data_IF_484978637633
#
_entry.id   IF_484978637633
#
_cell.length_a   1.000
_cell.length_b   1.000
_cell.length_c   1.000
_cell.angle_alpha   90.00
_cell.angle_beta   90.00
_cell.angle_gamma   90.00
#
_symmetry.space_group_name_H-M   'P 1'
#
loop_
_entity.id
_entity.type
_entity.pdbx_description
1 polymer ?
#
# COMPACT_ATOMS: atom_id res chain seq x y z
N UNK A 1 -20.92 18.15 -2.75
CA UNK A 1 -22.48 17.57 -2.55
C UNK A 1 -22.37 18.41 -1.36
N UNK A 2 -23.88 18.75 -1.55
CA UNK A 2 -24.43 19.94 -0.57
C UNK A 2 -25.21 18.92 0.50
N UNK A 3 -24.75 19.86 1.77
CA UNK A 3 -25.62 19.27 3.16
C UNK A 3 -26.16 20.00 3.93
N UNK A 4 -27.15 19.73 4.45
CA UNK A 4 -28.38 20.79 4.93
C UNK A 4 -27.65 20.96 6.29
N UNK A 5 -27.49 21.76 6.59
CA UNK A 5 -27.00 22.52 8.06
C UNK A 5 -28.80 22.63 8.94
N UNK A 6 -28.35 23.15 10.58
CA UNK A 6 -29.43 23.68 10.86
C UNK A 6 -28.76 25.42 10.19
N UNK A 7 -28.54 25.79 10.02
CA UNK A 7 -28.31 27.08 9.28
C UNK A 7 -27.76 27.23 7.84
N UNK A 8 -28.60 26.49 7.12
CA UNK A 8 -28.96 25.74 5.36
C UNK A 8 -28.38 25.01 4.76
N UNK A 9 -28.24 25.57 3.37
CA UNK A 9 -27.30 24.24 2.44
C UNK A 9 -25.59 24.71 2.73
N UNK A 10 -24.72 24.08 3.17
CA UNK A 10 -22.94 24.44 2.83
C UNK A 10 -22.52 23.31 2.03
N UNK A 11 -22.04 24.50 0.71
CA UNK A 11 -21.61 23.01 0.02
C UNK A 11 -20.16 22.56 0.98
N UNK A 12 -20.28 20.96 1.22
CA UNK A 12 -18.81 20.31 1.52
C UNK A 12 -17.47 20.91 0.68
N UNK A 13 -16.52 21.29 1.75
CA UNK A 13 -15.45 21.51 0.73
C UNK A 13 -14.85 20.68 0.02
N UNK A 14 -14.13 20.94 -1.49
CA UNK A 14 -14.05 19.50 -2.35
C UNK A 14 -12.68 19.18 -1.57
N UNK A 15 -12.44 19.13 -0.57
CA UNK A 15 -11.00 19.04 -0.57
C UNK A 15 -10.65 17.45 0.45
N UNK A 16 -9.47 17.10 0.89
CA UNK A 16 -9.32 16.28 1.48
C UNK A 16 -7.58 16.26 2.24
N UNK A 17 -7.44 16.15 3.41
CA UNK A 17 -5.81 15.66 3.91
C UNK A 17 -5.03 14.45 3.06
N UNK A 18 -3.74 14.82 2.67
CA UNK A 18 -2.60 14.01 1.96
C UNK A 18 -2.57 12.94 3.17
N UNK A 19 -2.39 11.59 3.11
CA UNK A 19 -1.87 10.74 4.13
C UNK A 19 -0.14 10.86 4.32
N UNK A 20 0.10 11.29 3.43
CA UNK A 20 1.60 11.73 3.38
C UNK A 20 2.06 12.89 4.00
N UNK A 21 1.92 13.82 3.61
CA UNK A 21 2.38 15.42 3.84
C UNK A 21 1.19 15.88 4.66
N UNK A 22 0.46 15.34 4.94
CA UNK A 22 -0.80 16.06 6.08
C UNK A 22 -1.86 17.13 5.40
N UNK A 23 -0.89 17.78 4.48
CA UNK A 23 -1.71 19.02 3.78
C UNK A 23 -3.00 18.89 3.05
N UNK A 24 -4.05 19.78 3.74
CA UNK A 24 -5.40 19.66 3.02
C UNK A 24 -5.23 20.80 1.42
N UNK A 25 -5.67 19.46 0.61
CA UNK A 25 -6.17 20.03 -0.52
C UNK A 25 -7.02 19.53 -1.63
N UNK A 26 -7.07 20.32 -2.72
CA UNK A 26 -8.65 19.60 -3.26
C UNK A 26 -8.44 18.36 -4.29
N UNK A 27 -10.04 17.82 -4.05
CA UNK A 27 -10.03 16.34 -4.34
C UNK A 27 -9.05 15.97 -6.00
N UNK A 28 -9.45 16.84 -6.94
CA UNK A 28 -8.38 16.72 -8.17
C UNK A 28 -7.10 17.10 -7.72
N UNK A 29 -6.26 16.97 -7.01
CA UNK A 29 -5.02 16.81 -6.58
C UNK A 29 -4.67 15.22 -6.27
N UNK A 30 -5.73 14.33 -6.04
CA UNK A 30 -5.90 13.18 -6.21
C UNK A 30 -6.32 12.37 -6.89
N UNK A 31 -5.19 11.21 -7.29
CA UNK A 31 -6.03 9.78 -8.50
C UNK A 31 -7.03 9.44 -8.00
N UNK A 32 -8.19 8.99 -8.93
CA UNK A 32 -9.20 8.61 -8.87
C UNK A 32 -8.81 6.61 -8.58
N UNK A 33 -9.44 5.81 -7.47
CA UNK A 33 -8.90 4.82 -7.72
C UNK A 33 -9.70 3.99 -8.97
N UNK A 34 -8.31 3.17 -9.44
CA UNK A 34 -8.77 3.32 -10.71
C UNK A 34 -9.81 2.07 -11.08
N UNK A 35 -10.86 2.58 -11.59
CA UNK A 35 -12.08 1.71 -12.24
C UNK A 35 -12.74 2.23 -13.50
N UNK A 36 -12.09 1.21 -14.08
CA UNK A 36 -12.74 1.37 -15.65
C UNK A 36 -14.49 0.71 -15.64
N UNK A 37 -15.01 0.99 -14.66
CA UNK A 37 -16.58 0.72 -14.34
C UNK A 37 -16.99 1.85 -14.53
N UNK A 38 -18.16 1.97 -15.69
CA UNK A 38 -18.67 2.88 -16.76
C UNK A 38 -20.00 3.85 -15.64
N UNK A 39 -19.97 3.07 -14.42
CA UNK A 39 -20.69 3.68 -12.94
C UNK A 39 -19.47 4.47 -12.25
N UNK A 40 -18.50 4.59 -12.56
CA UNK A 40 -17.65 5.41 -11.27
C UNK A 40 -17.59 6.49 -11.17
N UNK A 41 -18.53 7.16 -10.09
CA UNK A 41 -18.40 8.65 -10.02
C UNK A 41 -16.88 9.18 -9.42
N UNK A 42 -16.72 10.43 -9.98
CA UNK A 42 -15.99 11.41 -8.91
C UNK A 42 -15.98 11.83 -7.63
N UNK A 43 -15.99 11.11 -6.82
CA UNK A 43 -16.30 11.20 -5.49
C UNK A 43 -15.03 10.97 -4.59
N UNK A 44 -15.36 12.09 -3.50
CA UNK A 44 -13.71 12.24 -2.44
C UNK A 44 -13.48 10.64 -2.47
N UNK A 45 -14.66 9.98 -1.78
CA UNK A 45 -14.30 8.26 -1.24
C UNK A 45 -13.44 7.30 -2.54
N UNK A 46 -13.64 7.98 -3.99
CA UNK A 46 -13.17 7.41 -4.72
C UNK A 46 -11.63 8.14 -5.07
N UNK A 47 -11.78 8.65 -4.63
CA UNK A 47 -9.34 9.25 -4.42
C UNK A 47 -9.32 8.32 -3.73
N UNK A 48 -7.73 8.31 -4.11
CA UNK A 48 -6.53 8.02 -3.30
C UNK A 48 -6.69 8.71 -2.16
N UNK A 49 -5.59 8.08 -1.21
CA UNK A 49 -5.72 8.91 0.40
C UNK A 49 -4.10 9.76 -0.26
N UNK A 50 -3.45 9.74 -0.82
CA UNK A 50 -1.95 10.11 -1.37
C UNK A 50 -2.21 11.51 -2.42
N UNK A 51 -2.05 12.31 -2.11
CA UNK A 51 -1.69 13.16 -3.53
C UNK A 51 -0.83 13.24 -4.74
N UNK A 52 -1.05 13.64 -5.67
CA UNK A 52 -0.45 13.22 -6.39
C UNK A 52 1.08 13.53 -6.47
N UNK A 53 1.52 14.91 -6.10
CA UNK A 53 3.00 15.13 -5.87
C UNK A 53 3.50 13.78 -4.98
N UNK A 54 2.65 13.44 -3.63
CA UNK A 54 3.26 12.29 -2.98
C UNK A 54 3.59 11.24 -3.64
N UNK A 55 2.17 10.87 -4.23
CA UNK A 55 2.46 9.66 -5.39
C UNK A 55 3.43 9.37 -6.03
N UNK A 56 3.41 10.56 -6.97
CA UNK A 56 5.10 10.58 -7.83
C UNK A 56 6.20 10.09 -7.26
N UNK A 57 5.95 10.84 -6.25
CA UNK A 57 7.91 10.35 -5.58
C UNK A 57 7.36 9.46 -5.37
N UNK A 58 6.76 8.91 -4.39
CA UNK A 58 6.55 7.36 -3.98
C UNK A 58 6.89 6.23 -5.39
N UNK A 59 6.33 6.84 -6.73
CA UNK A 59 6.47 5.86 -7.66
C UNK A 59 7.62 6.11 -8.27
N UNK A 60 8.46 7.08 -8.66
CA UNK A 60 9.72 7.49 -8.59
C UNK A 60 10.82 6.70 -7.62
N UNK A 61 10.69 6.24 -6.29
CA UNK A 61 11.40 5.42 -5.88
C UNK A 61 11.25 4.04 -5.86
N UNK A 62 10.27 3.55 -5.89
CA UNK A 62 9.89 2.03 -6.14
C UNK A 62 10.33 2.08 -7.47
N UNK A 63 9.98 2.86 -8.44
CA UNK A 63 11.21 3.12 -9.91
C UNK A 63 12.59 2.48 -9.47
N UNK A 64 13.39 3.46 -9.00
CA UNK A 64 14.36 3.08 -8.81
C UNK A 64 15.04 2.30 -8.24
N UNK A 65 14.33 1.72 -6.83
CA UNK A 65 14.31 0.51 -6.10
C UNK A 65 14.35 -0.86 -7.26
N UNK A 66 13.39 -0.86 -7.74
CA UNK A 66 13.29 -2.01 -9.02
C UNK A 66 14.43 -2.16 -9.74
N UNK A 67 14.74 -0.86 -10.50
CA UNK A 67 15.99 -0.81 -11.36
C UNK A 67 17.69 -1.37 -10.71
N UNK A 68 17.51 -0.93 -9.42
CA UNK A 68 18.65 -1.28 -8.68
C UNK A 68 18.52 -3.15 -8.58
N UNK A 69 17.68 -3.76 -7.61
CA UNK A 69 17.47 -4.79 -7.32
C UNK A 69 17.09 -5.71 -8.23
N UNK A 70 17.03 -5.31 -9.65
CA UNK A 70 16.59 -6.30 -10.73
C UNK A 70 15.18 -6.98 -10.66
N UNK A 71 15.49 -8.41 -11.14
CA UNK A 71 14.70 -9.38 -11.21
C UNK A 71 14.97 -10.75 -10.42
N UNK A 72 13.72 -10.20 -9.94
CA UNK A 72 13.44 -11.82 -8.63
C UNK A 72 13.83 -13.23 -9.01
N UNK A 73 14.51 -13.52 -8.40
CA UNK A 73 15.63 -14.78 -8.98
C UNK A 73 14.63 -15.99 -9.50
N UNK A 74 14.55 -16.77 -9.83
CA UNK A 74 13.41 -17.86 -10.43
C UNK A 74 13.51 -18.98 -9.53
N UNK A 75 14.34 -19.25 -8.10
CA UNK A 75 14.48 -20.05 -7.58
C UNK A 75 13.99 -19.23 -5.85
N UNK A 76 13.75 -18.33 -5.99
CA UNK A 76 13.78 -17.24 -4.66
C UNK A 76 12.71 -18.02 -4.01
N UNK A 77 12.63 -17.70 -2.27
CA UNK A 77 12.10 -18.33 -1.04
C UNK A 77 11.85 -16.36 -0.48
N UNK A 78 10.41 -16.40 0.03
CA UNK A 78 10.28 -15.39 0.93
C UNK A 78 11.29 -15.22 2.42
N UNK A 79 11.80 -14.56 2.65
CA UNK A 79 12.87 -14.71 3.32
C UNK A 79 12.33 -14.85 4.98
N UNK A 80 11.11 -14.14 4.85
CA UNK A 80 10.10 -13.97 6.03
C UNK A 80 9.20 -15.21 6.55
N UNK A 81 8.76 -15.52 5.62
CA UNK A 81 7.75 -17.48 6.21
C UNK A 81 8.62 -18.19 4.97
N UNK A 82 9.65 -18.36 4.29
CA UNK A 82 10.65 -19.22 4.07
C UNK A 82 10.15 -19.53 2.54
N UNK A 83 8.39 -19.59 2.06
CA UNK A 83 8.17 -19.93 1.47
C UNK A 83 8.02 -20.03 0.14
N UNK A 84 8.47 -20.84 -1.06
CA UNK A 84 8.53 -20.29 -2.50
C UNK A 84 7.66 -20.40 -3.35
N UNK A 85 7.77 -20.07 -4.91
CA UNK A 85 6.67 -19.80 -5.99
C UNK A 85 5.35 -20.67 -5.82
N UNK A 86 5.59 -21.82 -5.60
CA UNK A 86 4.93 -23.43 -5.76
C UNK A 86 4.16 -23.28 -4.71
N UNK A 87 4.77 -23.21 -3.61
CA UNK A 87 3.90 -22.93 -1.99
C UNK A 87 2.65 -21.75 -1.75
N UNK A 88 3.04 -20.73 -2.98
CA UNK A 88 2.26 -19.29 -3.05
C UNK A 88 0.92 -19.68 -3.87
N UNK A 89 1.23 -20.67 -5.08
CA UNK A 89 0.53 -20.42 -6.06
C UNK A 89 -1.25 -21.05 -5.55
N UNK A 90 -1.85 -20.05 -5.91
CA UNK A 90 -3.67 -20.19 -5.94
C UNK A 90 -4.10 -19.88 -4.32
N UNK A 91 -2.85 -19.00 -3.56
CA UNK A 91 -3.56 -18.09 -2.72
C UNK A 91 -3.60 -16.75 -2.83
N UNK A 92 -3.76 -16.41 -3.84
CA UNK A 92 -4.53 -15.08 -4.52
C UNK A 92 -5.37 -14.80 -5.56
N UNK A 93 -6.63 -15.31 -5.77
CA UNK A 93 -7.48 -15.02 -6.67
C UNK A 93 -7.02 -13.82 -7.19
N UNK A 94 -6.62 -14.23 -8.76
CA UNK A 94 -6.25 -12.87 -10.04
C UNK A 94 -4.69 -12.95 -10.23
N UNK A 95 -4.06 -13.66 -9.74
CA UNK A 95 -2.78 -13.86 -9.65
C UNK A 95 -1.62 -14.85 -10.39
N UNK A 96 -2.57 -15.51 -10.93
CA UNK A 96 -2.21 -16.42 -12.71
C UNK A 96 -0.92 -16.05 -13.20
N UNK A 97 -0.35 -14.91 -13.85
CA UNK A 97 0.37 -14.62 -14.59
C UNK A 97 1.29 -13.41 -13.59
N UNK A 98 0.97 -13.41 -12.54
CA UNK A 98 2.19 -12.53 -11.86
C UNK A 98 3.56 -13.01 -10.96
N UNK A 99 4.33 -12.29 -10.71
CA UNK A 99 5.16 -12.99 -9.19
C UNK A 99 4.53 -13.02 -8.32
N UNK A 100 4.70 -13.41 -7.46
CA UNK A 100 3.89 -14.06 -5.42
C UNK A 100 4.73 -13.14 -4.61
N UNK A 101 5.82 -12.77 -5.64
CA UNK A 101 6.93 -11.59 -4.96
C UNK A 101 6.54 -10.40 -5.14
N UNK A 102 6.72 -9.55 -4.14
CA UNK A 102 7.14 -8.04 -4.66
C UNK A 102 8.33 -7.66 -4.07
N UNK A 103 8.83 -6.42 -4.57
CA UNK A 103 10.05 -6.18 -3.68
C UNK A 103 9.50 -5.55 -2.76
N UNK A 104 10.10 -5.20 -1.71
CA UNK A 104 10.16 -4.65 -0.69
C UNK A 104 11.23 -3.62 -0.65
N UNK A 105 10.57 -2.52 0.38
CA UNK A 105 11.99 -1.42 -0.03
C UNK A 105 11.79 -0.65 1.50
N UNK A 106 12.48 -0.06 2.21
CA UNK A 106 12.32 1.20 3.02
C UNK A 106 11.57 2.34 2.61
N UNK A 107 10.76 2.70 3.52
CA UNK A 107 9.93 4.20 3.17
C UNK A 107 10.18 5.47 3.04
N UNK A 108 11.16 5.69 3.91
CA UNK A 108 11.99 7.11 3.79
C UNK A 108 13.04 7.08 3.51
N UNK A 109 14.09 6.11 3.19
CA UNK A 109 15.10 6.21 1.80
C UNK A 109 15.05 5.47 0.37
N UNK A 110 13.65 4.63 0.09
CA UNK A 110 13.40 4.33 -0.82
C UNK A 110 14.55 3.29 -1.84
N UNK A 111 15.61 2.68 -0.59
CA UNK A 111 16.55 1.27 -0.71
C UNK A 111 15.37 -0.02 -0.40
N UNK A 112 16.09 -0.42 -1.97
CA UNK A 112 15.48 -2.37 -1.65
C UNK A 112 16.12 -3.11 -0.79
N UNK A 113 15.10 -3.68 0.37
CA UNK A 113 15.40 -4.50 1.02
C UNK A 113 15.38 -6.05 0.66
N UNK A 114 14.18 -6.60 -0.08
CA UNK A 114 14.64 -7.97 -0.81
C UNK A 114 13.26 -8.34 -1.17
N UNK A 115 13.27 -9.17 -1.84
CA UNK A 115 11.87 -9.44 -2.65
C UNK A 115 11.02 -10.59 -1.69
N UNK A 116 9.82 -9.78 -0.88
CA UNK A 116 8.89 -10.78 -0.07
C UNK A 116 7.61 -11.27 -0.77
N UNK A 117 7.10 -12.50 -0.06
CA UNK A 117 5.65 -12.28 -1.08
C UNK A 117 4.92 -11.63 -0.38
N UNK A 118 3.36 -11.35 -1.50
CA UNK A 118 2.66 -10.03 -0.89
C UNK A 118 1.87 -10.49 0.28
N UNK A 119 1.79 -11.59 0.70
CA UNK A 119 0.98 -11.80 2.43
C UNK A 119 1.80 -11.11 3.57
N UNK A 120 3.29 -10.94 3.18
CA UNK A 120 4.19 -10.76 4.36
C UNK A 120 4.29 -9.54 4.07
N UNK A 121 4.64 -9.27 2.75
CA UNK A 121 4.56 -7.33 2.73
C UNK A 121 2.94 -6.60 2.56
N UNK A 122 2.15 -7.31 2.86
CA UNK A 122 0.76 -6.93 3.51
C UNK A 122 0.52 -6.72 5.37
N UNK A 123 1.28 -7.63 5.54
CA UNK A 123 1.62 -8.07 6.96
C UNK A 123 2.36 -7.51 7.74
N UNK A 124 3.48 -7.08 6.71
CA UNK A 124 4.59 -5.92 7.58
C UNK A 124 3.97 -4.22 7.39
N UNK A 125 3.43 -4.33 6.25
CA UNK A 125 2.63 -2.76 6.03
C UNK A 125 1.67 -1.82 6.75
N UNK A 126 0.86 -1.04 6.58
CA UNK A 126 0.10 -0.27 6.99
C UNK A 126 -1.16 -1.23 7.31
N UNK A 127 -1.92 -2.15 6.84
CA UNK A 127 -2.46 -2.98 7.39
C UNK A 127 -1.98 -4.24 7.80
N UNK A 128 -1.13 -3.86 8.46
CA UNK A 128 -0.48 -5.14 9.32
C UNK A 128 0.37 -4.49 10.94
N UNK A 129 1.28 -4.88 10.55
CA UNK A 129 2.43 -4.05 12.04
C UNK A 129 2.51 -2.71 11.78
N UNK A 130 2.76 -2.28 10.66
CA UNK A 130 2.75 -0.85 10.78
C UNK A 130 4.66 -0.61 10.21
N UNK A 131 5.59 -1.44 9.93
CA UNK A 131 6.63 -1.75 10.17
C UNK A 131 7.12 -1.62 11.41
N UNK A 132 6.50 -1.70 12.66
CA UNK A 132 6.79 -1.13 13.78
C UNK A 132 7.17 -2.79 14.45
N UNK A 133 8.81 -2.06 14.66
CA UNK A 133 9.44 -3.18 14.92
C UNK A 133 9.44 -3.40 16.99
N UNK A 134 8.78 -2.85 17.54
CA UNK A 134 8.01 -3.02 19.03
C UNK A 134 6.88 -3.95 18.92
N UNK A 135 6.06 -3.46 18.03
CA UNK A 135 4.57 -4.24 18.29
C UNK A 135 5.06 -5.79 17.37
N UNK A 136 5.99 -6.10 16.39
CA UNK A 136 6.51 -6.76 15.82
C UNK A 136 6.97 -8.29 17.05
N UNK A 137 8.02 -7.61 18.18
CA UNK A 137 8.41 -7.91 19.22
C UNK A 137 7.32 -8.55 20.26
N UNK A 138 6.36 -7.60 20.06
CA UNK A 138 5.33 -8.24 21.31
C UNK A 138 4.92 -9.42 20.67
N UNK A 139 4.18 -9.36 19.27
CA UNK A 139 3.68 -10.45 18.63
C UNK A 139 4.44 -11.67 18.82
N UNK A 140 5.08 -11.64 18.86
CA UNK A 140 6.16 -12.80 19.34
C UNK A 140 6.29 -13.75 20.40
N UNK A 141 6.39 -12.71 21.45
CA UNK A 141 6.15 -12.57 23.41
C UNK A 141 4.43 -13.15 23.28
N UNK A 142 3.80 -12.16 23.05
CA UNK A 142 2.52 -13.30 22.38
C UNK A 142 2.38 -14.26 22.15
N UNK A 143 2.82 -14.91 21.74
CA UNK A 143 2.99 -16.25 20.78
C UNK A 143 3.66 -17.05 21.38
N UNK A 144 4.32 -16.53 22.40
CA UNK A 144 5.47 -17.84 23.14
C UNK A 144 5.35 -17.92 24.10
N UNK A 145 4.23 -17.08 24.87
CA UNK A 145 3.58 -16.98 26.10
C UNK A 145 2.07 -17.59 26.20
N UNK A 146 1.42 -17.89 24.85
CA UNK A 146 0.62 -18.55 25.00
C UNK A 146 0.20 -19.70 23.92
N UNK A 147 1.13 -20.31 23.95
CA UNK A 147 2.33 -22.13 23.39
C UNK A 147 2.76 -22.78 24.08
#
# INVERSE_FOLDING_TARGET
MKIMTLWGEVEEPNTKNCSICGEEKHIHEFQLRSGKKENFQDTRENRRNECNVCKSKLDKQTRIAKKVAGKCPDNHSCPICGKNKEQLKGKHNGWQNRSPFVLDHDHETGEPRAFICQHCNIGLGKNGFDENIQSLKNAIEYLETTY
#
